data_IF_287120102174
#
_entry.id   IF_287120102174
#
_cell.length_a   1.000
_cell.length_b   1.000
_cell.length_c   1.000
_cell.angle_alpha   90.00
_cell.angle_beta   90.00
_cell.angle_gamma   90.00
#
_symmetry.space_group_name_H-M   'P 1'
#
loop_
_entity.id
_entity.type
_entity.pdbx_description
1 polymer ?
#
# COMPACT_ATOMS: atom_id res chain seq x y z
N UNK A 1 -72.00 33.24 -19.40
CA UNK A 1 -73.12 33.02 -18.63
C UNK A 1 -72.23 32.94 -17.52
N UNK A 2 -72.75 32.73 -16.36
CA UNK A 2 -72.88 32.99 -14.68
C UNK A 2 -73.12 31.83 -14.17
N UNK A 3 -72.53 30.66 -13.43
CA UNK A 3 -72.89 30.44 -11.97
C UNK A 3 -71.78 30.18 -10.64
N UNK A 4 -72.06 31.38 -10.45
CA UNK A 4 -71.66 31.17 -8.82
C UNK A 4 -72.88 30.64 -7.83
N UNK A 5 -72.47 30.02 -6.59
CA UNK A 5 -72.88 29.83 -5.47
C UNK A 5 -72.25 28.87 -4.81
N UNK A 6 -70.95 29.57 -3.74
CA UNK A 6 -71.64 29.86 -2.00
C UNK A 6 -71.95 29.17 -1.44
N UNK A 7 -71.55 28.23 -0.22
CA UNK A 7 -71.07 28.63 0.69
C UNK A 7 -71.13 27.48 2.24
N UNK A 8 -70.32 27.75 3.09
CA UNK A 8 -69.74 28.53 3.79
C UNK A 8 -68.46 28.31 4.92
N UNK A 9 -68.36 29.53 5.64
CA UNK A 9 -67.12 28.95 6.82
C UNK A 9 -68.08 28.99 8.40
N UNK A 10 -67.34 28.07 9.29
CA UNK A 10 -67.41 28.42 10.57
C UNK A 10 -66.38 27.98 10.88
N UNK A 11 -65.26 28.90 12.02
CA UNK A 11 -64.29 28.84 12.67
C UNK A 11 -64.63 28.55 14.14
N UNK A 12 -63.87 28.13 15.22
CA UNK A 12 -63.92 28.52 16.40
C UNK A 12 -62.53 28.00 16.99
N UNK A 13 -61.70 28.74 17.54
CA UNK A 13 -60.43 28.18 18.16
C UNK A 13 -61.18 29.10 19.59
N UNK A 14 -60.24 28.70 20.63
CA UNK A 14 -58.52 28.67 21.50
C UNK A 14 -58.38 27.75 22.48
N UNK A 15 -57.33 27.30 23.12
CA UNK A 15 -56.88 27.74 24.74
C UNK A 15 -56.47 25.97 24.87
N UNK A 16 -55.45 25.24 25.08
CA UNK A 16 -54.51 25.45 26.37
C UNK A 16 -53.27 25.25 26.33
N UNK A 17 -52.10 26.00 26.66
CA UNK A 17 -50.66 25.81 26.66
C UNK A 17 -50.22 24.26 27.12
N UNK A 18 -48.60 24.07 27.19
CA UNK A 18 -47.79 23.82 27.29
C UNK A 18 -46.59 23.69 26.91
N UNK A 19 -46.04 24.90 27.36
CA UNK A 19 -44.82 25.65 27.06
C UNK A 19 -43.40 24.31 27.68
N UNK A 20 -42.52 23.91 26.96
CA UNK A 20 -41.28 23.68 27.69
C UNK A 20 -40.22 24.48 27.01
N UNK A 21 -39.46 25.28 27.25
CA UNK A 21 -38.48 25.91 26.91
C UNK A 21 -37.25 24.88 26.72
N UNK A 22 -36.82 25.43 25.47
CA UNK A 22 -35.42 25.18 25.15
C UNK A 22 -34.29 26.06 24.88
N UNK A 23 -33.94 26.77 25.32
CA UNK A 23 -32.94 27.66 24.56
C UNK A 23 -32.00 27.06 23.17
N UNK A 24 -32.50 27.67 22.26
CA UNK A 24 -31.44 27.56 21.19
C UNK A 24 -30.52 28.83 21.42
N UNK A 25 -29.19 28.61 21.81
CA UNK A 25 -28.47 29.64 21.93
C UNK A 25 -27.39 28.91 20.80
N UNK A 26 -27.16 29.78 19.70
CA UNK A 26 -26.38 29.53 18.41
C UNK A 26 -25.05 29.17 19.51
N UNK A 27 -24.61 28.31 18.52
CA UNK A 27 -22.67 28.23 18.59
C UNK A 27 -22.49 27.69 17.71
N UNK A 28 -21.67 28.16 16.56
CA UNK A 28 -21.06 28.33 15.53
C UNK A 28 -19.75 27.03 16.17
N UNK A 29 -19.32 25.54 15.17
CA UNK A 29 -18.46 25.22 15.13
C UNK A 29 -18.89 23.76 14.75
N UNK A 30 -18.79 23.63 13.61
CA UNK A 30 -18.36 21.72 13.29
C UNK A 30 -16.82 21.87 12.15
N UNK A 31 -16.12 22.67 12.15
CA UNK A 31 -15.03 22.22 11.61
C UNK A 31 -13.87 22.13 12.23
N UNK A 32 -13.67 20.70 12.49
CA UNK A 32 -12.97 19.60 12.87
C UNK A 32 -12.69 18.17 13.11
N UNK A 33 -13.77 17.48 12.59
CA UNK A 33 -14.06 16.27 12.57
C UNK A 33 -13.19 15.10 12.01
N UNK A 34 -12.70 15.53 10.58
CA UNK A 34 -11.37 14.65 10.05
C UNK A 34 -10.31 14.84 10.43
N UNK A 35 -9.64 15.21 11.66
CA UNK A 35 -8.30 15.27 11.98
C UNK A 35 -8.23 14.10 13.06
N UNK A 36 -9.27 13.44 13.81
CA UNK A 36 -9.24 12.80 14.78
C UNK A 36 -8.99 11.51 14.64
N UNK A 37 -8.90 10.39 13.11
CA UNK A 37 -8.46 9.18 13.09
C UNK A 37 -6.96 9.02 12.88
N UNK A 38 -6.44 9.52 12.07
CA UNK A 38 -4.89 10.03 12.42
C UNK A 38 -4.24 9.69 14.22
N UNK A 39 -4.54 10.77 14.66
CA UNK A 39 -5.06 10.77 16.20
C UNK A 39 -5.06 9.72 17.08
N UNK A 40 -6.47 9.25 16.33
CA UNK A 40 -6.62 7.98 17.22
C UNK A 40 -5.30 6.69 17.15
N UNK A 41 -5.33 6.40 15.49
CA UNK A 41 -4.93 5.36 15.15
C UNK A 41 -2.93 5.23 15.80
N UNK A 42 -2.33 6.73 16.07
CA UNK A 42 -1.15 7.29 16.64
C UNK A 42 -1.35 6.60 18.03
N UNK A 43 -2.22 7.10 18.95
CA UNK A 43 -2.21 6.79 20.16
C UNK A 43 -2.16 5.00 20.38
N UNK A 44 -3.15 4.52 19.75
CA UNK A 44 -3.27 3.02 20.02
C UNK A 44 -1.50 2.19 19.59
N UNK A 45 -1.04 2.71 18.44
CA UNK A 45 0.73 2.38 18.29
C UNK A 45 1.73 2.72 19.56
N UNK A 46 1.23 3.95 20.50
CA UNK A 46 1.85 3.78 21.57
C UNK A 46 1.58 3.24 23.01
N UNK A 47 0.55 2.49 22.87
CA UNK A 47 0.46 1.71 24.17
C UNK A 47 1.00 0.11 23.80
N UNK A 48 1.91 -0.32 23.09
CA UNK A 48 2.59 -1.56 23.43
C UNK A 48 4.10 -1.25 22.75
N UNK A 49 4.46 -0.46 23.78
CA UNK A 49 5.67 -0.79 24.50
C UNK A 49 5.67 -1.33 25.93
N UNK A 50 6.15 -2.87 25.59
CA UNK A 50 6.50 -3.39 26.80
C UNK A 50 7.68 -2.86 27.42
N UNK A 51 7.71 -2.42 28.45
CA UNK A 51 8.84 -2.10 29.41
C UNK A 51 9.49 -2.96 29.53
N UNK A 52 10.72 -3.21 28.78
CA UNK A 52 12.12 -4.04 29.44
C UNK A 52 12.06 -3.29 30.34
N UNK A 53 12.70 -4.06 31.43
CA UNK A 53 13.55 -3.39 32.56
C UNK A 53 14.67 -3.84 32.27
N UNK A 54 15.52 -3.06 32.16
CA UNK A 54 16.47 -2.88 31.67
C UNK A 54 17.75 -2.98 33.22
N UNK A 55 17.72 -4.36 33.32
CA UNK A 55 18.77 -4.53 34.65
C UNK A 55 20.04 -4.61 34.13
N UNK A 56 20.56 -3.71 34.36
CA UNK A 56 22.28 -3.48 33.62
C UNK A 56 23.04 -4.72 33.92
N UNK A 57 22.72 -5.76 33.43
CA UNK A 57 24.18 -6.71 33.70
C UNK A 57 25.39 -6.22 33.28
N UNK A 58 26.25 -6.36 34.46
CA UNK A 58 27.32 -5.70 33.89
C UNK A 58 28.28 -6.72 33.48
N UNK A 59 28.38 -7.13 32.27
CA UNK A 59 29.12 -8.09 31.39
C UNK A 59 30.62 -7.75 32.27
N UNK A 60 31.22 -8.99 32.51
CA UNK A 60 32.43 -8.96 33.08
C UNK A 60 33.28 -9.08 31.96
N UNK A 61 34.36 -8.22 32.18
CA UNK A 61 35.22 -7.94 30.69
C UNK A 61 36.36 -8.94 30.35
N UNK A 62 37.06 -9.89 31.82
CA UNK A 62 36.72 -11.18 31.22
C UNK A 62 36.53 -11.94 30.16
N UNK A 63 35.24 -12.21 30.63
CA UNK A 63 34.11 -12.94 29.36
C UNK A 63 34.27 -12.72 28.32
N UNK A 64 34.50 -11.12 28.12
CA UNK A 64 34.35 -10.91 27.15
C UNK A 64 35.39 -11.02 26.07
N UNK A 65 36.80 -10.81 26.97
CA UNK A 65 37.60 -10.93 25.93
C UNK A 65 38.39 -12.54 25.78
N UNK A 66 37.61 -13.23 26.84
CA UNK A 66 37.76 -14.84 26.70
C UNK A 66 37.09 -15.45 25.18
N UNK A 67 35.81 -14.88 24.72
CA UNK A 67 35.24 -14.89 23.79
C UNK A 67 36.21 -14.51 22.73
N UNK A 68 36.69 -13.40 22.65
CA UNK A 68 37.48 -12.89 22.13
C UNK A 68 38.59 -13.32 21.32
N UNK A 69 39.47 -14.19 22.31
CA UNK A 69 40.43 -14.59 22.22
C UNK A 69 40.80 -16.05 22.21
N UNK A 70 39.55 -16.81 21.73
CA UNK A 70 39.24 -17.98 21.26
C UNK A 70 38.68 -18.05 19.91
N UNK A 71 40.01 -17.88 18.90
CA UNK A 71 39.97 -18.41 17.69
C UNK A 71 41.26 -17.96 16.81
N UNK A 72 42.63 -18.69 17.17
CA UNK A 72 43.56 -18.81 15.82
C UNK A 72 43.42 -20.02 15.93
N UNK A 73 42.92 -21.22 15.23
CA UNK A 73 43.68 -22.51 14.81
C UNK A 73 42.87 -22.64 13.76
N UNK A 74 43.44 -22.40 12.65
CA UNK A 74 43.64 -23.45 11.03
C UNK A 74 42.43 -24.29 11.20
N UNK A 75 41.09 -23.52 10.35
CA UNK A 75 40.74 -24.19 8.94
C UNK A 75 41.06 -23.30 7.88
N UNK A 76 42.53 -23.92 7.34
CA UNK A 76 42.48 -23.95 6.30
C UNK A 76 41.60 -24.18 4.86
N UNK A 77 41.41 -22.82 4.73
CA UNK A 77 39.86 -22.66 3.49
C UNK A 77 40.97 -22.94 2.57
N UNK A 78 40.57 -24.33 1.73
CA UNK A 78 41.36 -24.79 0.29
C UNK A 78 40.09 -23.88 -0.11
N UNK A 79 40.95 -22.82 -1.37
CA UNK A 79 40.81 -21.99 -2.50
C UNK A 79 40.69 -23.08 -3.36
N UNK A 80 39.03 -23.81 -3.26
CA UNK A 80 38.58 -24.30 -3.92
C UNK A 80 37.69 -23.45 -5.10
N UNK A 81 38.35 -22.75 -6.07
CA UNK A 81 37.75 -22.24 -7.13
C UNK A 81 36.53 -22.84 -7.33
N UNK A 82 35.46 -22.08 -6.16
CA UNK A 82 33.76 -22.53 -6.61
C UNK A 82 33.36 -21.09 -7.00
N UNK A 83 33.03 -20.78 -8.65
CA UNK A 83 32.09 -20.00 -8.40
C UNK A 83 31.16 -19.69 -7.62
N UNK A 84 31.10 -18.61 -6.83
CA UNK A 84 30.48 -18.60 -5.64
C UNK A 84 29.27 -17.82 -6.92
N UNK A 85 28.34 -18.27 -6.81
CA UNK A 85 26.94 -17.95 -7.38
C UNK A 85 26.80 -16.62 -6.23
N UNK A 86 27.41 -15.24 -7.03
CA UNK A 86 26.00 -13.92 -6.89
C UNK A 86 24.93 -14.07 -6.82
N UNK A 87 24.27 -14.97 -5.55
CA UNK A 87 23.16 -14.76 -4.96
C UNK A 87 22.71 -12.95 -4.91
N UNK A 88 22.82 -12.67 -6.34
CA UNK A 88 22.22 -11.35 -6.49
C UNK A 88 20.07 -12.41 -6.51
N UNK A 89 19.44 -11.76 -5.56
CA UNK A 89 18.08 -11.78 -5.51
C UNK A 89 17.63 -11.51 -6.61
N UNK A 90 17.36 -12.45 -7.59
CA UNK A 90 16.75 -11.97 -9.13
C UNK A 90 15.35 -10.93 -8.65
N UNK A 91 15.68 -9.50 -8.35
CA UNK A 91 14.68 -8.55 -7.76
C UNK A 91 13.49 -9.08 -9.17
N UNK A 92 12.06 -9.27 -8.88
CA UNK A 92 11.14 -9.33 -9.94
C UNK A 92 10.54 -7.58 -9.89
N UNK A 93 10.97 -7.03 -10.83
CA UNK A 93 10.80 -5.66 -11.62
C UNK A 93 9.33 -5.61 -11.55
N UNK A 94 8.48 -7.04 -11.59
CA UNK A 94 6.82 -6.81 -11.51
C UNK A 94 6.65 -6.67 -9.94
N UNK A 95 7.13 -5.76 -8.95
CA UNK A 95 6.90 -5.53 -7.67
C UNK A 95 6.23 -4.49 -7.43
N UNK A 96 5.82 -3.94 -6.48
CA UNK A 96 5.48 -2.71 -5.98
C UNK A 96 6.23 -3.10 -3.98
N UNK A 97 7.52 -2.07 -4.04
CA UNK A 97 8.28 -1.51 -3.24
C UNK A 97 7.72 -0.60 -2.29
N UNK A 98 8.23 -0.73 -1.02
CA UNK A 98 8.14 0.27 -0.10
C UNK A 98 9.13 1.41 0.70
N UNK A 99 10.20 0.59 0.37
CA UNK A 99 11.66 1.26 -0.03
C UNK A 99 12.30 0.17 -0.61
N UNK A 100 13.92 0.90 -0.96
CA UNK A 100 15.13 0.91 -1.64
C UNK A 100 16.51 1.26 -1.56
N UNK A 101 17.72 0.82 -1.22
CA UNK A 101 18.68 1.61 -0.95
C UNK A 101 19.52 1.48 -2.12
N UNK A 102 19.73 1.93 -3.20
CA UNK A 102 20.67 1.60 -4.83
C UNK A 102 22.11 2.11 -4.17
N UNK A 103 22.97 1.20 -3.94
CA UNK A 103 24.43 1.82 -3.83
C UNK A 103 25.21 1.57 -5.48
N UNK A 104 25.32 2.48 -5.59
CA UNK A 104 26.02 2.73 -7.35
C UNK A 104 27.45 3.92 -7.09
N UNK A 105 28.16 3.45 -7.93
CA UNK A 105 29.90 3.83 -7.98
C UNK A 105 29.77 5.25 -8.82
N UNK A 106 28.89 5.55 -9.46
CA UNK A 106 28.35 6.55 -10.24
C UNK A 106 27.16 7.53 -10.14
N UNK A 107 27.39 8.96 -9.99
CA UNK A 107 25.88 9.26 -9.64
C UNK A 107 25.31 9.33 -10.69
N UNK A 108 24.00 9.33 -9.69
CA UNK A 108 22.48 8.72 -10.19
C UNK A 108 21.82 9.93 -10.43
N UNK A 109 21.07 10.56 -11.68
CA UNK A 109 19.57 11.33 -11.10
C UNK A 109 18.66 10.20 -11.65
N UNK A 110 18.15 10.23 -10.40
CA UNK A 110 16.78 9.80 -9.77
C UNK A 110 15.57 10.15 -9.62
N UNK A 111 14.69 10.64 -10.43
CA UNK A 111 13.55 11.43 -10.90
C UNK A 111 12.37 11.24 -9.84
N UNK A 112 11.72 11.74 -8.85
CA UNK A 112 10.43 11.30 -8.14
C UNK A 112 9.58 11.39 -8.83
N UNK A 113 8.63 9.90 -8.71
CA UNK A 113 7.59 9.17 -9.42
C UNK A 113 6.17 9.94 -8.11
N UNK A 114 5.34 10.52 -9.13
CA UNK A 114 3.72 10.66 -8.08
C UNK A 114 2.85 9.69 -7.95
N UNK A 115 2.35 8.81 -7.47
CA UNK A 115 1.18 8.47 -7.52
C UNK A 115 0.37 8.31 -6.53
N UNK A 116 -0.82 7.52 -6.68
CA UNK A 116 -1.93 7.72 -5.88
C UNK A 116 -2.27 6.45 -5.40
N UNK A 117 -2.66 5.73 -4.28
CA UNK A 117 -2.53 4.90 -3.45
C UNK A 117 -4.02 5.01 -2.13
N UNK A 118 -4.38 3.52 -2.43
CA UNK A 118 -5.44 3.42 -1.39
C UNK A 118 -5.42 1.57 -1.05
N UNK A 119 -5.56 1.46 0.51
CA UNK A 119 -5.93 2.01 1.34
C UNK A 119 -3.82 2.49 2.04
N UNK A 120 -3.85 3.14 2.81
CA UNK A 120 -2.65 3.80 3.51
C UNK A 120 -1.68 3.11 3.42
N UNK A 121 -1.81 1.24 3.44
CA UNK A 121 -0.69 0.81 3.78
C UNK A 121 -1.07 -0.74 3.15
N UNK A 122 -0.33 -1.29 2.29
CA UNK A 122 -0.58 -2.74 1.85
C UNK A 122 -0.66 -3.84 2.93
N UNK A 123 -0.27 -3.85 3.95
CA UNK A 123 -0.76 -5.04 5.13
C UNK A 123 -1.57 -4.21 6.36
N UNK A 124 -2.56 -4.28 5.39
CA UNK A 124 -4.20 -4.39 6.37
C UNK A 124 -4.81 -5.15 6.16
N UNK A 125 -5.09 -5.13 7.57
CA UNK A 125 -5.62 -7.20 7.46
C UNK A 125 -7.37 -6.96 7.86
N UNK A 126 -7.68 -7.80 7.27
CA UNK A 126 -9.33 -8.40 7.76
C UNK A 126 -9.43 -8.65 8.70
N UNK A 127 -10.11 -7.65 9.37
CA UNK A 127 -10.74 -7.68 10.76
C UNK A 127 -12.39 -7.40 10.95
N UNK A 128 -13.10 -8.19 11.74
CA UNK A 128 -14.25 -8.23 12.28
C UNK A 128 -14.45 -6.73 13.60
N UNK A 129 -13.80 -5.50 12.46
CA UNK A 129 -14.07 -4.20 13.27
C UNK A 129 -15.13 -3.16 12.49
N UNK A 130 -15.67 -2.42 13.37
CA UNK A 130 -16.73 -1.14 12.41
C UNK A 130 -15.79 -0.58 12.07
N UNK A 131 -14.02 -0.02 11.79
CA UNK A 131 -13.03 0.82 11.47
C UNK A 131 -12.59 -0.42 9.77
N UNK A 132 -12.85 -2.02 10.35
CA UNK A 132 -12.63 -2.17 8.90
C UNK A 132 -13.40 -1.99 7.79
N UNK A 133 -14.59 -2.18 8.06
CA UNK A 133 -16.29 -2.45 7.44
C UNK A 133 -16.14 -1.27 6.77
N UNK A 134 -15.79 0.19 7.50
CA UNK A 134 -16.04 1.18 6.90
C UNK A 134 -14.46 1.79 5.76
N UNK A 135 -13.37 1.46 6.13
CA UNK A 135 -12.18 1.26 5.46
C UNK A 135 -12.97 -0.11 3.89
N UNK A 136 -13.39 -0.78 3.77
CA UNK A 136 -13.68 -1.41 3.14
C UNK A 136 -14.32 -1.28 2.28
N UNK A 137 -15.64 -0.23 2.89
CA UNK A 137 -16.88 0.14 1.87
C UNK A 137 -16.04 1.60 1.23
N UNK A 138 -15.15 2.18 1.64
CA UNK A 138 -14.18 3.49 1.26
C UNK A 138 -13.57 2.70 -0.22
N UNK A 139 -12.79 1.58 0.25
CA UNK A 139 -11.84 0.74 -1.20
C UNK A 139 -13.03 0.23 -1.83
N UNK A 140 -13.98 -0.13 -1.78
CA UNK A 140 -14.96 -0.23 -2.61
C UNK A 140 -15.30 0.52 -4.00
N UNK A 141 -15.79 2.29 -3.19
CA UNK A 141 -15.77 3.47 -3.84
C UNK A 141 -13.86 3.40 -4.79
N UNK A 142 -13.08 3.50 -3.70
CA UNK A 142 -11.82 3.73 -4.65
C UNK A 142 -11.44 2.61 -5.61
N UNK A 143 -11.58 1.23 -5.93
CA UNK A 143 -11.14 0.00 -6.53
C UNK A 143 -12.60 0.50 -7.84
N UNK A 144 -13.67 0.79 -7.66
CA UNK A 144 -14.52 1.05 -8.76
C UNK A 144 -14.05 2.14 -9.42
N UNK A 145 -14.07 3.29 -8.93
CA UNK A 145 -13.21 4.58 -9.39
C UNK A 145 -12.27 4.60 -10.22
N UNK A 146 -11.10 3.92 -9.88
CA UNK A 146 -9.92 3.52 -10.62
C UNK A 146 -10.03 3.07 -11.86
N UNK A 147 -10.71 1.56 -11.39
CA UNK A 147 -11.48 0.79 -12.88
C UNK A 147 -12.02 1.99 -13.98
N UNK A 148 -12.94 2.83 -13.41
CA UNK A 148 -13.74 3.48 -14.23
C UNK A 148 -12.61 4.52 -15.01
N UNK A 149 -11.79 5.01 -14.05
CA UNK A 149 -10.28 6.11 -14.91
C UNK A 149 -9.68 4.72 -16.15
N UNK A 150 -9.22 3.58 -15.87
CA UNK A 150 -8.80 2.55 -16.50
C UNK A 150 -9.06 2.50 -17.97
N UNK A 151 -10.85 2.04 -17.53
CA UNK A 151 -11.97 2.13 -18.93
C UNK A 151 -12.07 3.50 -19.87
N UNK A 152 -12.24 4.33 -19.12
CA UNK A 152 -12.46 5.67 -19.59
C UNK A 152 -11.11 5.90 -20.08
N UNK A 153 -10.28 6.34 -19.61
CA UNK A 153 -9.19 7.44 -19.85
C UNK A 153 -7.75 6.40 -20.33
N UNK A 154 -7.56 5.17 -20.61
CA UNK A 154 -6.44 3.97 -20.70
C UNK A 154 -5.26 4.36 -19.08
N UNK A 155 -5.76 5.01 -18.51
CA UNK A 155 -5.23 5.08 -17.18
C UNK A 155 -4.36 3.72 -16.77
N UNK A 156 -2.72 3.66 -16.39
CA UNK A 156 -2.48 2.42 -15.55
C UNK A 156 -2.87 2.36 -13.73
N UNK A 157 -2.76 1.18 -13.37
CA UNK A 157 -3.14 1.09 -12.11
C UNK A 157 -2.42 -0.48 -11.84
N UNK A 158 -1.92 -0.91 -10.40
CA UNK A 158 -2.02 -1.87 -10.02
C UNK A 158 -1.94 -2.23 -8.57
N UNK A 159 -2.91 -3.72 -8.35
CA UNK A 159 -3.43 -4.32 -7.19
C UNK A 159 -2.47 -5.26 -6.97
N UNK A 160 -2.38 -4.81 -5.54
CA UNK A 160 -1.53 -6.20 -5.09
C UNK A 160 -2.53 -6.72 -4.55
N UNK A 161 -3.19 -8.33 -4.57
CA UNK A 161 -4.55 -9.12 -4.32
C UNK A 161 -3.32 -10.70 -4.02
N UNK A 162 -3.89 -10.78 -2.88
CA UNK A 162 -3.47 -12.27 -2.50
C UNK A 162 -2.23 -12.41 -2.24
N UNK A 163 -1.15 -11.08 -2.34
CA UNK A 163 0.13 -11.54 -2.29
C UNK A 163 0.88 -11.12 -3.81
N UNK A 164 -0.11 -11.14 -4.80
CA UNK A 164 0.27 -11.15 -5.83
C UNK A 164 -0.41 -10.07 -6.72
N UNK A 165 1.20 -9.23 -7.58
CA UNK A 165 0.85 -8.41 -8.17
C UNK A 165 0.06 -8.43 -9.15
N UNK A 166 -1.19 -7.43 -9.71
CA UNK A 166 -2.01 -7.48 -11.01
C UNK A 166 -1.95 -6.15 -11.62
N UNK A 167 -1.31 -6.13 -12.86
CA UNK A 167 -0.96 -4.98 -13.12
C UNK A 167 -1.97 -4.89 -14.40
N UNK A 168 -2.67 -3.49 -14.35
CA UNK A 168 -3.83 -3.33 -14.97
C UNK A 168 -3.35 -1.80 -16.10
N UNK A 169 -3.00 -2.60 -17.62
CA UNK A 169 -2.38 -1.68 -18.37
C UNK A 169 -2.81 -1.81 -19.75
N UNK A 170 -3.33 -0.64 -20.63
CA UNK A 170 -3.32 -0.74 -22.17
C UNK A 170 -4.32 -1.85 -22.36
N UNK A 171 -5.57 -1.88 -21.67
CA UNK A 171 -6.33 -2.55 -21.87
C UNK A 171 -6.26 -4.08 -21.66
N UNK A 172 -5.30 -4.59 -20.98
CA UNK A 172 -4.81 -6.21 -21.08
C UNK A 172 -4.57 -5.88 -19.21
N UNK A 173 -4.43 -7.34 -18.53
CA UNK A 173 -3.58 -7.06 -17.30
C UNK A 173 -2.73 -8.39 -17.37
N UNK A 174 -1.68 -8.04 -16.53
CA UNK A 174 -1.04 -9.00 -16.05
C UNK A 174 -0.73 -9.17 -14.62
N UNK A 175 -0.66 -10.74 -14.59
CA UNK A 175 -0.11 -10.93 -12.85
C UNK A 175 0.55 -12.18 -12.95
N UNK A 176 0.98 -12.61 -11.47
CA UNK A 176 2.00 -13.80 -11.32
C UNK A 176 1.36 -15.46 -11.57
N UNK A 177 1.89 -15.94 -12.09
CA UNK A 177 1.42 -17.56 -11.79
C UNK A 177 0.72 -18.18 -11.14
N UNK A 178 1.16 -17.83 -9.95
CA UNK A 178 0.45 -17.78 -8.55
C UNK A 178 -1.29 -18.20 -8.82
N UNK A 179 -1.47 -17.12 -9.50
CA UNK A 179 -2.76 -16.79 -10.06
C UNK A 179 -3.68 -17.78 -11.32
N UNK A 180 -3.23 -18.88 -11.73
CA UNK A 180 -3.70 -19.33 -13.00
C UNK A 180 -4.85 -20.59 -11.91
N UNK A 181 -4.73 -21.12 -10.92
CA UNK A 181 -5.59 -21.47 -10.25
C UNK A 181 -6.98 -21.06 -9.76
N UNK A 182 -6.81 -20.04 -9.33
CA UNK A 182 -7.76 -18.99 -9.38
C UNK A 182 -8.89 -18.43 -10.74
N UNK A 183 -7.96 -17.77 -11.53
CA UNK A 183 -8.74 -18.03 -12.49
C UNK A 183 -9.37 -18.67 -13.70
N UNK A 184 -8.54 -19.86 -13.57
CA UNK A 184 -9.38 -20.98 -14.04
C UNK A 184 -10.65 -21.67 -13.14
N UNK A 185 -10.48 -21.48 -11.84
CA UNK A 185 -12.00 -21.92 -11.05
C UNK A 185 -12.93 -20.87 -11.16
N UNK A 186 -12.84 -19.81 -12.04
CA UNK A 186 -13.89 -18.82 -11.96
C UNK A 186 -13.94 -18.28 -13.64
N UNK A 187 -13.67 -19.45 -14.51
CA UNK A 187 -13.52 -19.30 -16.24
C UNK A 187 -13.53 -18.00 -17.05
N UNK A 188 -11.86 -17.74 -15.97
CA UNK A 188 -11.36 -16.49 -16.96
C UNK A 188 -10.17 -17.22 -17.49
N UNK A 189 -10.19 -16.99 -18.97
CA UNK A 189 -9.55 -17.34 -19.78
C UNK A 189 -8.15 -16.27 -19.95
N UNK A 190 -6.93 -16.89 -20.22
CA UNK A 190 -5.39 -16.34 -19.75
C UNK A 190 -4.34 -17.14 -20.90
N UNK A 191 -3.68 -15.96 -21.64
CA UNK A 191 -2.21 -16.94 -21.97
C UNK A 191 -1.22 -16.73 -21.14
N UNK A 192 -0.29 -17.54 -21.30
CA UNK A 192 1.50 -17.61 -20.16
C UNK A 192 2.15 -17.00 -21.28
N UNK A 193 3.29 -16.26 -21.05
CA UNK A 193 3.89 -16.04 -21.71
C UNK A 193 5.41 -15.54 -20.61
N UNK A 194 6.81 -15.50 -20.41
CA UNK A 194 7.65 -15.61 -19.73
C UNK A 194 6.94 -15.92 -18.43
N UNK A 195 6.68 -16.50 -17.58
CA UNK A 195 6.38 -16.72 -16.82
C UNK A 195 5.45 -15.72 -15.63
N UNK A 196 4.24 -15.23 -16.77
CA UNK A 196 3.75 -14.08 -16.59
C UNK A 196 2.60 -15.02 -17.51
N UNK A 197 1.11 -14.11 -16.73
CA UNK A 197 -0.43 -14.44 -17.14
C UNK A 197 -0.64 -13.00 -17.49
N UNK A 198 -1.01 -13.12 -18.67
CA UNK A 198 -1.57 -12.24 -19.52
C UNK A 198 -3.48 -12.36 -19.77
N UNK A 199 -4.68 -11.48 -19.27
CA UNK A 199 -5.49 -11.44 -19.28
C UNK A 199 -6.13 -10.27 -20.02
N UNK A 200 -6.77 -11.00 -21.46
CA UNK A 200 -7.21 -9.92 -22.14
C UNK A 200 -9.12 -9.78 -22.18
N UNK A 201 -9.10 -8.68 -23.06
CA UNK A 201 -10.54 -8.43 -23.75
C UNK A 201 -11.13 -8.57 -22.29
N UNK A 202 -13.13 -8.84 -22.19
CA UNK A 202 -13.70 -9.30 -21.36
C UNK A 202 -13.16 -9.89 -20.38
N UNK A 203 -12.65 -11.00 -20.23
CA UNK A 203 -11.91 -11.32 -19.11
C UNK A 203 -11.65 -10.45 -18.21
N UNK A 204 -10.77 -9.46 -18.51
CA UNK A 204 -10.22 -7.93 -18.02
C UNK A 204 -11.38 -7.84 -16.79
N UNK A 205 -12.67 -7.69 -17.10
CA UNK A 205 -13.70 -7.46 -16.45
C UNK A 205 -14.04 -8.47 -15.59
N UNK A 206 -13.88 -9.59 -16.02
CA UNK A 206 -14.10 -10.73 -14.94
C UNK A 206 -13.32 -10.90 -13.87
N UNK A 207 -11.73 -11.16 -14.48
CA UNK A 207 -11.04 -10.33 -13.22
C UNK A 207 -11.22 -9.53 -12.26
N UNK A 208 -11.18 -7.89 -13.06
CA UNK A 208 -12.05 -6.58 -11.76
C UNK A 208 -13.04 -7.34 -10.99
N UNK A 209 -13.62 -7.88 -11.54
CA UNK A 209 -15.46 -8.30 -10.79
C UNK A 209 -14.76 -9.68 -9.31
N UNK A 210 -14.37 -10.68 -9.71
CA UNK A 210 -13.82 -11.43 -9.10
C UNK A 210 -12.85 -10.88 -8.21
N UNK A 211 -11.74 -9.69 -8.24
CA UNK A 211 -11.01 -8.57 -7.62
C UNK A 211 -12.07 -8.45 -6.14
N UNK A 212 -13.17 -7.76 -6.70
CA UNK A 212 -14.28 -7.02 -5.74
C UNK A 212 -15.03 -7.54 -5.22
N UNK A 213 -15.30 -8.63 -5.30
CA UNK A 213 -16.76 -9.97 -4.76
C UNK A 213 -15.41 -10.84 -3.91
N UNK A 214 -14.40 -11.06 -3.38
CA UNK A 214 -13.55 -11.98 -3.34
C UNK A 214 -14.18 -11.67 -2.34
N UNK A 215 -14.27 -13.23 -0.79
CA UNK A 215 -14.14 -13.01 0.05
C UNK A 215 -13.37 -13.02 0.82
N UNK A 216 -12.77 -12.13 1.47
CA UNK A 216 -11.37 -11.85 2.02
C UNK A 216 -11.04 -13.16 3.58
N UNK A 217 -10.30 -14.17 3.61
CA UNK A 217 -10.04 -14.48 4.75
C UNK A 217 -9.64 -13.95 5.76
N UNK A 218 -9.26 -14.43 6.76
CA UNK A 218 -9.22 -13.95 8.07
C UNK A 218 -7.62 -13.40 7.96
N UNK A 219 -6.80 -14.02 7.15
CA UNK A 219 -5.45 -13.67 6.89
C UNK A 219 -5.19 -12.54 5.71
N UNK A 220 -5.95 -12.83 4.90
CA UNK A 220 -6.04 -11.66 3.82
C UNK A 220 -6.04 -10.10 4.54
N UNK A 221 -5.15 -9.64 3.32
CA UNK A 221 -5.21 -8.05 3.74
C UNK A 221 -6.23 -7.72 2.28
N UNK A 222 -6.64 -6.26 2.57
CA UNK A 222 -7.04 -5.85 1.93
C UNK A 222 -6.63 -5.53 0.83
N UNK A 223 -6.96 -5.38 -0.94
CA UNK A 223 -6.43 -5.37 -1.53
C UNK A 223 -5.85 -4.08 -1.73
N UNK A 224 -4.33 -3.93 -2.10
CA UNK A 224 -3.97 -2.46 -2.15
C UNK A 224 -3.99 -2.16 -3.69
N UNK A 225 -4.02 -0.50 -4.06
CA UNK A 225 -4.31 -0.16 -5.52
C UNK A 225 -3.37 0.85 -5.25
N UNK A 226 -2.22 0.76 -6.05
CA UNK A 226 -1.03 1.75 -6.68
C UNK A 226 -1.68 2.64 -8.03
N UNK A 227 -1.54 3.77 -8.61
CA UNK A 227 -2.48 4.22 -9.58
C UNK A 227 -1.29 5.33 -9.66
N UNK A 228 -1.23 5.48 -11.29
CA UNK A 228 -0.38 6.93 -11.97
C UNK A 228 -1.39 8.20 -11.82
N UNK A 229 -2.52 7.92 -11.68
CA UNK A 229 -3.66 9.02 -11.95
C UNK A 229 -4.80 8.66 -11.05
N UNK A 230 -5.24 9.86 -10.45
CA UNK A 230 -5.97 10.04 -8.96
C UNK A 230 -7.46 9.61 -9.30
N UNK A 231 -7.49 9.15 -7.77
CA UNK A 231 -8.66 8.50 -8.09
C UNK A 231 -9.80 8.57 -6.53
N UNK A 232 -10.54 7.95 -6.40
CA UNK A 232 -11.49 8.38 -5.36
C UNK A 232 -10.98 7.69 -4.24
N UNK A 233 -10.75 8.18 -2.81
CA UNK A 233 -10.19 7.95 -1.68
C UNK A 233 -8.97 7.95 -1.65
N UNK A 234 -7.68 8.56 -2.93
CA UNK A 234 -6.40 7.74 -3.01
C UNK A 234 -5.96 8.39 -1.94
N UNK A 235 -4.61 8.61 -1.73
CA UNK A 235 -3.89 9.42 -1.09
C UNK A 235 -2.92 9.93 -2.00
N UNK A 236 -2.41 10.82 -2.50
CA UNK A 236 -1.40 11.44 -3.24
C UNK A 236 -0.01 10.87 -2.58
N UNK A 237 1.30 10.73 -3.02
CA UNK A 237 2.22 11.02 -2.79
C UNK A 237 3.38 11.08 -3.48
N UNK A 238 4.44 11.22 -3.60
CA UNK A 238 5.82 11.04 -3.99
C UNK A 238 7.18 10.15 -3.59
N UNK A 239 7.63 9.37 -4.34
CA UNK A 239 8.79 8.76 -4.05
C UNK A 239 9.90 9.36 -3.76
N UNK A 240 9.92 9.94 -2.26
CA UNK A 240 10.90 10.07 -1.41
C UNK A 240 12.50 9.86 -1.99
N UNK A 241 13.74 10.52 -2.95
CA UNK A 241 14.92 10.10 -3.27
C UNK A 241 15.81 10.58 -2.12
N UNK A 242 16.15 10.37 -1.41
CA UNK A 242 17.28 11.18 -0.64
C UNK A 242 18.89 10.15 -1.06
N UNK A 243 20.03 11.52 -1.35
CA UNK A 243 21.11 10.88 -1.22
C UNK A 243 21.92 10.80 -0.04
N UNK A 244 22.67 9.40 0.40
CA UNK A 244 23.50 9.06 1.36
C UNK A 244 24.96 10.18 1.25
N UNK A 245 25.60 9.73 2.07
CA UNK A 245 27.22 10.30 2.04
C UNK A 245 27.55 9.22 1.25
N UNK A 246 28.67 9.47 0.76
CA UNK A 246 29.55 9.04 -0.52
C UNK A 246 31.00 8.42 0.34
N UNK A 247 31.06 6.88 0.83
CA UNK A 247 31.91 6.20 1.06
C UNK A 247 33.16 5.79 0.10
N UNK A 248 34.52 5.94 0.77
CA UNK A 248 35.29 5.40 0.02
C UNK A 248 35.53 3.84 0.55
N UNK A 249 35.28 2.88 -0.46
CA UNK A 249 36.20 1.47 -0.03
C UNK A 249 37.03 0.97 -1.16
N UNK A 250 37.93 0.70 -0.52
CA UNK A 250 39.09 0.06 -1.94
C UNK A 250 39.53 0.94 -2.87
N UNK A 251 39.77 2.78 -2.73
CA UNK A 251 39.94 3.15 -3.80
C UNK A 251 38.66 3.68 -4.51
N UNK A 252 38.04 2.79 -4.46
CA UNK A 252 35.54 3.09 -5.17
C UNK A 252 34.99 3.78 -3.97
N UNK A 253 34.77 4.90 -4.73
CA UNK A 253 33.18 5.50 -4.34
C UNK A 253 32.18 5.08 -4.43
N UNK A 254 31.60 5.23 -3.35
CA UNK A 254 29.63 4.42 -3.38
C UNK A 254 29.30 5.83 -2.90
N UNK A 255 27.96 5.57 -3.56
CA UNK A 255 26.83 6.43 -2.80
C UNK A 255 25.72 5.38 -2.66
N UNK A 256 25.16 5.51 -1.48
CA UNK A 256 23.67 5.00 -1.66
C UNK A 256 22.90 6.26 -2.06
N UNK A 257 21.63 5.72 -2.88
CA UNK A 257 20.55 6.43 -2.72
C UNK A 257 19.24 5.55 -1.93
N UNK A 258 18.88 6.36 -1.27
CA UNK A 258 17.25 5.92 -0.46
C UNK A 258 16.21 6.45 -1.48
N UNK A 259 15.55 5.11 -2.14
CA UNK A 259 13.92 5.37 -2.34
C UNK A 259 13.02 5.34 -1.23
N UNK A 260 12.55 6.21 -0.73
CA UNK A 260 11.57 6.15 0.49
C UNK A 260 9.89 6.26 0.04
N UNK A 261 8.88 5.64 0.36
CA UNK A 261 7.06 5.02 -0.60
C UNK A 261 6.73 4.11 -0.88
N UNK A 262 5.93 4.29 -1.40
CA UNK A 262 5.45 2.94 -2.17
C UNK A 262 5.96 2.91 -4.00
N UNK A 263 6.47 2.45 -4.46
CA UNK A 263 6.60 2.51 -6.04
C UNK A 263 6.64 0.92 -6.90
N UNK A 264 6.20 1.08 -8.11
CA UNK A 264 6.00 0.06 -9.02
C UNK A 264 7.80 -0.50 -9.28
N UNK A 265 8.08 -1.36 -9.11
CA UNK A 265 9.55 -1.86 -9.52
C UNK A 265 10.23 -1.42 -11.10
N UNK A 266 9.61 -1.44 -12.15
CA UNK A 266 9.62 -1.39 -13.46
C UNK A 266 9.53 0.16 -13.81
N UNK A 267 8.99 1.26 -12.93
CA UNK A 267 9.20 2.73 -13.03
C UNK A 267 10.51 2.92 -12.68
N UNK A 268 11.29 2.28 -11.56
CA UNK A 268 12.32 2.53 -11.48
C UNK A 268 14.23 0.98 -11.99
N UNK A 269 13.38 0.48 -13.28
CA UNK A 269 14.04 -0.66 -13.70
C UNK A 269 15.58 -0.09 -13.74
N UNK A 270 15.96 1.20 -14.62
CA UNK A 270 17.22 1.37 -14.93
C UNK A 270 17.93 1.78 -14.04
N UNK A 271 17.75 2.11 -12.88
CA UNK A 271 18.71 2.16 -11.48
C UNK A 271 18.74 0.69 -10.45
N UNK A 272 17.91 -0.16 -10.76
CA UNK A 272 16.93 -1.56 -10.06
C UNK A 272 18.12 -2.55 -10.79
N UNK A 273 18.29 -2.79 -11.78
CA UNK A 273 19.36 -3.14 -12.77
C UNK A 273 20.70 -3.13 -12.81
N UNK A 274 21.20 -2.11 -12.73
CA UNK A 274 22.56 -1.53 -12.64
C UNK A 274 23.43 -2.05 -11.46
N UNK A 275 22.78 -2.12 -10.29
CA UNK A 275 23.57 -1.31 -9.38
C UNK A 275 22.94 -2.76 -7.70
N UNK A 276 23.76 -2.86 -6.56
CA UNK A 276 23.63 -3.29 -5.79
C UNK A 276 22.82 -2.69 -4.85
N UNK A 277 21.25 -3.75 -4.85
CA UNK A 277 19.81 -2.97 -4.35
C UNK A 277 19.87 -3.66 -3.09
N UNK A 278 19.76 -2.87 -2.03
CA UNK A 278 18.96 -3.62 -0.94
C UNK A 278 17.31 -3.58 -0.10
N UNK A 279 16.41 -3.76 -0.43
CA UNK A 279 14.86 -3.67 -0.66
C UNK A 279 14.83 -4.01 1.05
N UNK A 280 13.92 -3.21 1.62
CA UNK A 280 12.84 -4.13 2.50
C UNK A 280 11.37 -3.90 2.12
N UNK A 281 10.69 -4.84 2.32
CA UNK A 281 9.60 -5.79 1.42
C UNK A 281 9.00 -5.38 3.09
#
# INVERSE_FOLDING_TARGET
MIHNENKKIENTDPQNKKTTNIKITEEKENINTEIDLLSAYRKQLKLKRIEVKKERSKIDDNVFINVLKKQPQQQKLQLKSQNTNKNILKHSKNKIYRNACVISTTELTIHPIKYYKFPFDTDFPKESTFWFNKMYKEWHTAIKNVYTNYIQHKTHFHILFLNSLITFQNGYANCCLSLSNLLKNNDINFTISNNTIKVVSVDVALLFDLIINYDLRKNDFLPFVLSNSEFENSIMYFTRVSKGVAVLNKGITHVCYKLDGYFYGEDYAYILEQENVIFNT
#
